data_IF_160507752898
#
_entry.id   IF_160507752898
#
_cell.length_a   1.000
_cell.length_b   1.000
_cell.length_c   1.000
_cell.angle_alpha   90.00
_cell.angle_beta   90.00
_cell.angle_gamma   90.00
#
_symmetry.space_group_name_H-M   'P 1'
#
loop_
_entity.id
_entity.type
_entity.pdbx_description
1 polymer ?
#
# COMPACT_ATOMS: atom_id res chain seq x y z
N UNK A 1 11.67 -12.75 28.06
CA UNK A 1 11.21 -13.46 26.97
C UNK A 1 10.35 -11.71 25.96
N UNK A 2 10.40 -11.70 25.11
CA UNK A 2 9.57 -10.77 24.26
C UNK A 2 8.43 -11.06 24.28
N UNK A 3 7.41 -10.03 24.39
CA UNK A 3 5.73 -10.04 24.56
C UNK A 3 5.65 -10.82 23.59
N UNK A 4 5.83 -11.11 22.36
CA UNK A 4 5.45 -11.48 20.83
C UNK A 4 5.06 -12.93 21.15
N UNK A 5 6.67 -13.92 21.35
CA UNK A 5 7.36 -14.77 21.68
C UNK A 5 5.98 -15.88 21.73
N UNK A 6 5.16 -16.19 22.41
CA UNK A 6 4.18 -17.27 22.47
C UNK A 6 2.84 -17.00 21.51
N UNK A 7 3.03 -15.64 20.64
CA UNK A 7 1.88 -15.49 20.14
C UNK A 7 1.63 -15.91 18.59
N UNK A 8 1.07 -16.30 17.70
CA UNK A 8 0.71 -16.72 16.10
C UNK A 8 0.54 -15.52 15.46
N UNK A 9 1.03 -15.18 14.19
CA UNK A 9 0.50 -14.13 13.23
C UNK A 9 -0.91 -12.94 13.35
N UNK A 10 -1.50 -14.09 13.54
CA UNK A 10 -2.94 -13.34 13.84
C UNK A 10 -2.98 -13.13 15.48
N UNK A 11 -3.03 -13.62 16.52
CA UNK A 11 -2.80 -13.01 17.63
C UNK A 11 -2.22 -12.12 17.48
N UNK A 12 -0.73 -11.45 16.76
CA UNK A 12 0.17 -10.44 17.20
C UNK A 12 -1.05 -9.13 16.30
N UNK A 13 -1.48 -9.45 15.23
CA UNK A 13 -2.06 -8.60 14.67
C UNK A 13 -3.25 -8.17 15.42
N UNK A 14 -3.67 -9.13 15.71
CA UNK A 14 -5.17 -8.48 16.77
C UNK A 14 -4.63 -8.05 18.42
N UNK A 15 -3.85 -7.66 18.93
CA UNK A 15 -2.71 -7.54 19.83
C UNK A 15 -2.22 -5.96 19.40
N UNK A 16 -2.10 -5.90 18.26
CA UNK A 16 -1.52 -4.44 17.81
C UNK A 16 -2.65 -3.71 17.44
N UNK A 17 -3.72 -4.29 16.37
CA UNK A 17 -4.82 -3.67 16.59
C UNK A 17 -5.66 -3.11 17.79
N UNK A 18 -5.86 -3.89 18.90
CA UNK A 18 -6.43 -3.55 20.01
C UNK A 18 -6.05 -2.56 20.89
N UNK A 19 -4.34 -2.54 20.59
CA UNK A 19 -3.79 -1.34 21.31
C UNK A 19 -3.51 -0.41 20.08
N UNK A 20 -3.88 -0.15 19.19
CA UNK A 20 -3.43 0.63 18.04
C UNK A 20 -4.90 1.97 18.72
N UNK A 21 -4.82 3.02 18.47
CA UNK A 21 -5.55 4.46 18.67
C UNK A 21 -5.13 5.06 17.26
N UNK A 22 -6.20 5.31 16.79
CA UNK A 22 -5.81 6.41 15.26
C UNK A 22 -6.57 7.73 15.20
N UNK A 23 -5.60 8.43 15.42
CA UNK A 23 -6.27 9.29 15.59
C UNK A 23 -6.56 10.30 14.27
N UNK A 24 -7.70 11.62 14.08
CA UNK A 24 -7.61 11.83 12.86
C UNK A 24 -6.28 12.69 12.33
N UNK A 25 -5.37 13.42 13.18
CA UNK A 25 -4.04 13.67 13.12
C UNK A 25 -3.14 12.89 12.48
N UNK A 26 -2.84 11.32 13.17
CA UNK A 26 -2.45 10.21 12.32
C UNK A 26 -3.21 9.69 11.51
N UNK A 27 -4.01 9.96 10.93
CA UNK A 27 -4.93 9.40 9.75
C UNK A 27 -4.31 9.65 8.13
N UNK A 28 -4.37 11.73 8.64
CA UNK A 28 -3.88 12.75 7.91
C UNK A 28 -2.39 12.31 7.57
N UNK A 29 -1.63 12.01 8.48
CA UNK A 29 -0.37 12.36 8.66
C UNK A 29 0.36 10.95 7.80
N UNK A 30 -0.51 9.63 8.00
CA UNK A 30 -0.34 8.46 7.26
C UNK A 30 -0.98 8.98 5.55
N UNK A 31 -1.56 9.21 5.28
CA UNK A 31 -1.95 9.61 4.04
C UNK A 31 -1.27 10.78 3.54
N UNK A 32 -1.04 11.53 4.18
CA UNK A 32 0.43 12.65 3.62
C UNK A 32 1.85 11.52 3.36
N UNK A 33 2.37 10.82 3.98
CA UNK A 33 3.43 9.91 3.80
C UNK A 33 3.26 9.18 2.87
N UNK A 34 2.12 8.38 3.50
CA UNK A 34 2.33 7.00 2.25
C UNK A 34 2.17 6.95 0.92
N UNK A 35 1.10 7.92 0.91
CA UNK A 35 0.57 8.26 -0.74
C UNK A 35 0.99 9.56 -0.86
N UNK A 36 0.77 10.87 -0.97
CA UNK A 36 0.92 12.08 -1.25
C UNK A 36 2.60 12.22 -1.41
N UNK A 37 3.24 11.23 -0.33
CA UNK A 37 4.71 11.37 -0.30
C UNK A 37 5.39 10.96 -1.32
N UNK A 38 4.74 8.89 -1.47
CA UNK A 38 5.03 8.78 -2.58
C UNK A 38 5.00 8.90 -3.93
N UNK A 39 3.61 9.33 -4.16
CA UNK A 39 3.44 10.39 -5.58
C UNK A 39 4.26 11.22 -5.62
N UNK A 40 4.72 12.41 -4.36
CA UNK A 40 5.58 13.67 -5.13
C UNK A 40 6.69 13.15 -5.03
N UNK A 41 7.45 12.09 -5.19
CA UNK A 41 8.83 12.06 -4.76
C UNK A 41 9.18 10.63 -6.00
N UNK A 42 7.80 10.03 -6.99
CA UNK A 42 7.19 9.60 -8.16
C UNK A 42 8.07 11.16 -9.47
N UNK A 43 6.75 11.73 -9.07
CA UNK A 43 6.67 12.85 -9.88
C UNK A 43 8.25 13.39 -10.25
N UNK A 44 8.51 13.87 -8.89
CA UNK A 44 10.21 14.73 -8.72
C UNK A 44 10.87 13.78 -9.96
N UNK A 45 11.06 12.51 -9.87
CA UNK A 45 12.09 12.09 -9.98
C UNK A 45 11.87 11.18 -11.74
N UNK A 46 10.44 11.22 -11.77
CA UNK A 46 10.05 10.90 -13.05
C UNK A 46 10.51 10.98 -14.94
N UNK A 47 11.34 12.49 -14.68
CA UNK A 47 11.65 12.49 -16.06
C UNK A 47 13.42 12.12 -15.87
N UNK A 48 13.93 11.17 -14.69
CA UNK A 48 15.63 10.53 -14.73
C UNK A 48 14.96 9.60 -14.75
N UNK A 49 14.21 8.61 -13.97
CA UNK A 49 13.34 7.29 -14.40
C UNK A 49 13.35 7.35 -15.96
N UNK A 50 12.87 7.89 -16.59
CA UNK A 50 12.55 7.75 -18.58
C UNK A 50 13.49 8.15 -18.91
N UNK A 51 14.94 8.73 -18.52
CA UNK A 51 15.98 8.63 -19.20
C UNK A 51 17.06 7.24 -18.98
N UNK A 52 16.69 6.59 -18.04
CA UNK A 52 16.81 4.90 -17.84
C UNK A 52 16.69 4.44 -19.15
N UNK A 53 16.99 3.37 -19.65
CA UNK A 53 17.11 2.21 -20.81
C UNK A 53 16.06 1.42 -20.00
N UNK A 54 15.93 0.82 -18.67
CA UNK A 54 15.23 0.14 -17.67
C UNK A 54 14.66 1.31 -16.43
N UNK A 55 13.99 1.74 -16.67
CA UNK A 55 13.43 2.78 -15.50
C UNK A 55 12.38 2.00 -14.93
N UNK A 56 12.71 1.51 -13.40
CA UNK A 56 11.93 0.95 -12.59
C UNK A 56 11.42 1.57 -11.28
N UNK A 57 10.13 1.39 -10.90
CA UNK A 57 9.53 1.89 -9.53
C UNK A 57 9.23 0.80 -9.02
N UNK A 58 9.53 0.48 -7.81
CA UNK A 58 8.86 -0.34 -6.68
C UNK A 58 8.08 0.43 -5.66
N UNK A 59 6.92 0.51 -5.41
CA UNK A 59 6.32 1.01 -4.57
C UNK A 59 6.09 -0.20 -2.74
N UNK A 60 6.72 0.09 -1.85
CA UNK A 60 6.80 -0.64 -0.82
C UNK A 60 5.07 -0.38 -0.62
N UNK A 61 4.04 -1.81 -0.72
CA UNK A 61 2.79 -1.32 -0.18
C UNK A 61 2.94 -2.89 0.93
N UNK A 62 1.73 -3.49 1.38
CA UNK A 62 0.89 -4.08 2.57
C UNK A 62 0.02 -4.82 1.57
N UNK A 63 -0.34 -6.16 1.69
CA UNK A 63 -1.46 -7.03 1.77
C UNK A 63 -3.00 -6.42 2.19
N UNK A 64 -2.38 -5.23 3.35
CA UNK A 64 -3.61 -4.86 3.79
C UNK A 64 -4.06 -3.26 2.82
N UNK A 65 -3.41 -3.30 1.79
CA UNK A 65 -4.03 -2.23 0.25
C UNK A 65 -4.80 -2.97 -0.88
N UNK A 66 -5.07 -4.16 -0.68
CA UNK A 66 -5.73 -5.02 -1.34
C UNK A 66 -7.14 -4.73 -0.94
N UNK A 67 -7.91 -4.96 -2.46
CA UNK A 67 -9.36 -4.51 -2.46
C UNK A 67 -10.35 -5.37 -1.16
N UNK A 68 -10.08 -6.27 -0.96
CA UNK A 68 -10.96 -7.30 -0.57
C UNK A 68 -11.42 -6.69 1.23
N UNK A 69 -10.01 -5.86 2.02
CA UNK A 69 -10.16 -4.96 2.87
C UNK A 69 -11.25 -4.48 3.28
N UNK A 70 -11.91 -3.69 1.94
CA UNK A 70 -12.77 -2.79 1.71
C UNK A 70 -13.94 -3.51 2.05
N UNK A 71 -15.54 -2.93 2.03
CA UNK A 71 -16.46 -3.56 2.56
C UNK A 71 -17.42 -2.72 1.88
N UNK A 72 -17.47 -1.84 1.24
CA UNK A 72 -17.95 -0.77 -0.02
C UNK A 72 -17.61 -1.25 -1.40
N UNK A 73 -18.71 -1.98 -2.14
CA UNK A 73 -18.19 -2.89 -3.74
C UNK A 73 -17.82 -0.99 -4.88
N UNK A 74 -18.98 -0.13 -4.16
CA UNK A 74 -18.67 0.95 -5.43
C UNK A 74 -17.14 1.66 -5.03
N UNK A 75 -16.75 1.73 -4.18
CA UNK A 75 -15.17 1.98 -3.33
C UNK A 75 -14.40 1.41 -4.14
N UNK A 76 -14.73 -0.27 -4.07
CA UNK A 76 -13.25 -1.23 -4.96
C UNK A 76 -13.74 -0.91 -6.19
N UNK A 77 -14.74 -0.72 -6.74
CA UNK A 77 -14.80 -0.56 -8.22
C UNK A 77 -14.10 0.57 -8.69
N UNK A 78 -14.23 1.65 -8.14
CA UNK A 78 -13.46 2.93 -8.37
C UNK A 78 -12.17 2.23 -8.33
N UNK A 79 -11.54 2.06 -7.23
CA UNK A 79 -10.37 1.51 -6.83
C UNK A 79 -9.69 0.91 -7.81
N UNK A 80 -10.16 -0.48 -8.52
CA UNK A 80 -9.88 -0.80 -9.38
C UNK A 80 -10.09 -0.58 -11.38
N UNK A 81 -10.80 0.22 -11.20
CA UNK A 81 -11.08 0.77 -12.72
C UNK A 81 -9.89 2.14 -12.78
N UNK A 82 -8.38 1.01 -12.58
CA UNK A 82 -7.64 2.05 -13.62
C UNK A 82 -7.50 2.92 -14.60
N UNK A 83 -8.27 2.16 -15.80
CA UNK A 83 -8.23 2.59 -16.91
C UNK A 83 -9.02 4.28 -17.16
N UNK A 84 -9.94 4.40 -15.95
CA UNK A 84 -10.91 5.42 -15.94
C UNK A 84 -10.52 6.14 -14.90
N UNK A 85 -10.03 5.74 -13.96
CA UNK A 85 -9.58 6.72 -12.52
C UNK A 85 -8.27 7.74 -12.94
N UNK A 86 -8.72 9.03 -12.09
CA UNK A 86 -8.04 9.68 -12.48
C UNK A 86 -7.03 10.30 -10.94
N UNK A 87 -5.84 11.09 -10.90
CA UNK A 87 -5.71 11.53 -9.69
C UNK A 87 -5.85 11.96 -9.08
N UNK A 88 -6.56 13.01 -9.03
CA UNK A 88 -7.71 13.90 -8.90
C UNK A 88 -9.17 13.28 -8.15
N UNK A 89 -9.38 11.97 -8.80
CA UNK A 89 -10.35 11.41 -8.16
C UNK A 89 -10.16 10.50 -7.25
N UNK A 90 -9.08 10.10 -7.36
CA UNK A 90 -8.13 9.31 -6.18
C UNK A 90 -7.67 10.36 -5.10
N UNK A 91 -7.40 11.06 -4.79
CA UNK A 91 -6.96 12.60 -4.16
C UNK A 91 -8.43 12.85 -3.51
N UNK A 92 -9.54 12.77 -4.21
CA UNK A 92 -11.04 13.35 -3.58
C UNK A 92 -11.42 12.24 -2.75
N UNK A 93 -11.56 11.05 -3.34
CA UNK A 93 -11.62 10.16 -2.31
C UNK A 93 -10.82 9.95 -1.15
N UNK A 94 -9.71 10.27 -1.07
CA UNK A 94 -9.33 10.40 0.22
C UNK A 94 -9.45 11.61 0.98
N UNK A 95 -9.86 12.26 0.71
CA UNK A 95 -10.09 13.60 1.15
C UNK A 95 -11.76 13.00 1.62
N UNK A 96 -12.26 12.35 0.98
CA UNK A 96 -13.70 11.69 1.10
C UNK A 96 -13.46 10.40 2.98
N UNK A 97 -12.45 9.68 2.49
CA UNK A 97 -12.11 8.78 3.88
C UNK A 97 -11.54 9.58 5.05
N UNK A 98 -10.76 11.08 4.98
CA UNK A 98 -10.43 12.09 6.05
C UNK A 98 -11.56 12.48 6.48
N UNK A 99 -12.48 13.12 5.72
CA UNK A 99 -13.62 13.54 6.32
C UNK A 99 -14.40 12.61 7.05
N UNK A 100 -15.11 11.29 6.59
CA UNK A 100 -15.68 10.45 7.22
C UNK A 100 -15.11 9.50 8.66
N UNK A 101 -13.48 9.51 8.50
CA UNK A 101 -13.22 9.14 9.96
C UNK A 101 -13.52 10.23 10.85
N UNK A 102 -13.05 11.51 10.54
CA UNK A 102 -13.02 12.89 11.28
C UNK A 102 -14.45 12.62 11.87
N UNK A 103 -15.92 12.41 11.29
CA UNK A 103 -17.04 12.45 12.23
C UNK A 103 -17.24 11.16 12.84
N UNK A 104 -16.69 10.37 12.55
CA UNK A 104 -17.02 8.41 13.05
C UNK A 104 -17.77 7.83 12.46
N UNK A 105 -17.76 8.51 11.39
CA UNK A 105 -18.73 7.52 9.93
C UNK A 105 -17.91 6.74 9.03
N UNK A 106 -16.82 6.28 9.22
CA UNK A 106 -15.84 5.71 8.01
C UNK A 106 -16.55 4.02 7.91
N UNK A 107 -15.97 3.39 8.99
CA UNK A 107 -16.87 2.45 9.09
C UNK A 107 -18.15 2.06 8.42
N UNK A 108 -19.41 2.62 8.82
CA UNK A 108 -20.46 3.19 8.65
C UNK A 108 -20.89 3.12 6.53
N UNK A 109 -20.24 3.68 6.36
CA UNK A 109 -19.81 4.35 4.53
C UNK A 109 -18.96 3.44 3.71
N UNK A 110 -18.38 2.02 4.84
CA UNK A 110 -17.70 0.77 4.39
C UNK A 110 -16.14 0.95 3.83
N UNK A 111 -15.47 1.82 4.83
CA UNK A 111 -14.30 2.26 4.73
C UNK A 111 -13.57 0.87 5.79
N UNK A 112 -12.30 0.36 5.18
CA UNK A 112 -11.71 -0.41 5.94
C UNK A 112 -11.50 0.03 7.85
N UNK A 113 -12.12 -0.94 8.21
CA UNK A 113 -11.77 -0.89 9.64
C UNK A 113 -10.33 -1.80 10.22
N UNK A 114 -9.55 -1.43 11.50
CA UNK A 114 -8.93 -1.54 11.81
C UNK A 114 -7.44 -1.23 11.25
N UNK A 115 -6.32 -0.44 11.81
CA UNK A 115 -5.31 0.09 10.44
C UNK A 115 -6.26 1.04 9.34
N UNK A 116 -7.17 1.89 10.08
CA UNK A 116 -8.22 2.30 8.49
C UNK A 116 -7.22 3.34 7.41
N UNK A 117 -6.37 4.17 8.02
CA UNK A 117 -5.91 4.73 7.31
C UNK A 117 -4.42 4.08 6.51
N UNK A 118 -3.75 3.29 7.21
CA UNK A 118 -3.26 2.56 6.67
C UNK A 118 -3.16 1.79 5.72
N UNK A 119 -4.57 1.11 5.47
CA UNK A 119 -5.03 0.01 4.25
C UNK A 119 -5.68 0.99 3.19
N UNK A 120 -6.16 2.18 3.91
CA UNK A 120 -6.34 2.96 2.44
C UNK A 120 -5.37 3.39 1.97
N UNK A 121 -4.32 4.18 2.61
CA UNK A 121 -3.08 4.41 1.77
C UNK A 121 -2.36 3.75 1.32
N UNK A 122 -2.57 2.38 1.19
CA UNK A 122 -1.84 1.39 0.84
C UNK A 122 -2.54 0.87 -0.73
N UNK A 123 -4.25 1.18 -0.04
CA UNK A 123 -4.81 1.07 -1.48
C UNK A 123 -4.92 2.11 -2.38
N UNK A 124 -4.11 3.40 -1.91
CA UNK A 124 -4.33 4.24 -2.93
C UNK A 124 -2.94 3.86 -3.52
N UNK A 125 -1.67 3.38 -2.93
CA UNK A 125 -0.55 3.66 -3.51
C UNK A 125 -0.43 2.61 -5.01
N UNK A 126 -1.16 1.50 -4.52
CA UNK A 126 -1.37 0.27 -5.81
C UNK A 126 -2.11 0.92 -6.96
N UNK A 127 -3.67 1.68 -6.08
CA UNK A 127 -4.10 2.35 -7.81
C UNK A 127 -3.77 3.16 -8.25
N UNK A 128 -2.81 3.90 -7.95
CA UNK A 128 -1.17 5.01 -8.72
C UNK A 128 -1.07 4.24 -9.36
N UNK A 129 0.02 3.10 -8.47
CA UNK A 129 1.16 2.00 -8.95
C UNK A 129 0.56 2.01 -10.44
N UNK A 130 -0.55 1.75 -10.62
CA UNK A 130 -1.41 0.38 -11.96
C UNK A 130 -1.48 1.96 -12.95
N UNK A 131 -2.01 3.31 -11.68
CA UNK A 131 -2.53 3.92 -13.36
C UNK A 131 -1.00 4.60 -13.92
N UNK A 132 0.07 4.79 -13.18
CA UNK A 132 1.24 4.69 -13.72
C UNK A 132 1.75 3.96 -14.31
N UNK A 133 1.62 2.70 -13.94
CA UNK A 133 2.02 1.38 -15.55
C UNK A 133 1.16 1.76 -16.55
N UNK A 134 0.06 2.44 -16.37
CA UNK A 134 -0.52 2.48 -17.88
C UNK A 134 -0.63 3.34 -18.45
N UNK A 135 0.23 4.27 -17.82
CA UNK A 135 0.35 5.68 -18.67
C UNK A 135 1.64 5.96 -19.12
N UNK A 136 2.82 5.00 -18.26
CA UNK A 136 4.54 5.17 -18.79
C UNK A 136 4.59 3.55 -18.74
N UNK A 137 3.76 2.65 -20.26
CA UNK A 137 4.07 1.42 -20.22
C UNK A 137 5.90 1.07 -21.01
N UNK A 138 6.86 1.93 -20.82
CA UNK A 138 7.94 1.51 -20.71
C UNK A 138 8.49 1.01 -19.47
N UNK A 139 7.90 1.84 -18.32
CA UNK A 139 8.93 1.68 -17.01
C UNK A 139 8.08 0.52 -16.48
N UNK A 140 8.72 -0.16 -15.46
CA UNK A 140 8.22 -1.59 -14.75
C UNK A 140 8.54 -0.72 -13.34
N UNK A 141 7.34 -0.31 -12.98
CA UNK A 141 6.14 0.15 -11.67
C UNK A 141 5.31 -0.97 -10.85
N UNK A 142 6.12 -1.60 -10.17
CA UNK A 142 5.42 -2.64 -9.55
C UNK A 142 4.79 -2.31 -7.75
N UNK A 143 4.23 -2.84 -7.73
CA UNK A 143 3.54 -2.66 -6.17
C UNK A 143 4.12 -4.01 -5.32
N UNK A 144 4.87 -4.03 -4.10
CA UNK A 144 5.96 -5.36 -3.18
C UNK A 144 5.76 -4.67 -1.39
N UNK A 145 4.28 -6.06 -0.99
CA UNK A 145 4.43 -6.24 0.42
C UNK A 145 5.34 -7.35 0.63
N UNK A 146 6.43 -6.93 1.69
CA UNK A 146 7.89 -7.78 2.01
C UNK A 146 7.48 -8.25 3.16
N UNK A 147 6.27 -8.63 3.33
CA UNK A 147 5.56 -9.83 4.35
C UNK A 147 5.65 -8.75 5.92
N UNK A 148 5.71 -9.65 7.06
CA UNK A 148 5.31 -9.57 8.48
C UNK A 148 6.75 -9.13 9.43
N UNK A 149 7.48 -7.80 8.75
CA UNK A 149 8.99 -7.61 9.41
C UNK A 149 9.01 -7.11 10.77
N UNK A 150 9.62 -7.50 11.59
CA UNK A 150 9.97 -7.03 12.91
C UNK A 150 10.96 -5.93 12.76
N UNK A 151 9.85 -4.49 12.67
CA UNK A 151 10.51 -3.16 12.56
C UNK A 151 9.76 -2.62 13.71
N UNK A 152 10.38 -1.21 13.87
CA UNK A 152 9.63 -0.29 14.72
C UNK A 152 8.49 -0.19 14.53
N UNK A 153 7.91 -0.14 13.25
CA UNK A 153 6.93 0.16 12.94
C UNK A 153 5.77 -1.44 13.54
N UNK A 154 6.01 -2.06 13.51
CA UNK A 154 5.64 -3.69 13.83
C UNK A 154 5.65 -3.63 15.39
N UNK A 155 5.95 -2.60 16.78
CA UNK A 155 7.01 -3.29 17.89
C UNK A 155 7.87 -4.05 17.77
N UNK A 156 8.40 -4.55 17.22
CA UNK A 156 9.63 -5.86 16.23
C UNK A 156 8.31 -6.76 16.37
N UNK A 157 7.12 -6.61 16.11
CA UNK A 157 6.04 -8.11 16.25
C UNK A 157 6.35 -9.45 15.26
N UNK A 158 6.75 -8.47 14.09
CA UNK A 158 7.12 -9.40 12.61
C UNK A 158 7.55 -11.11 12.94
N UNK A 159 7.26 -11.59 11.71
CA UNK A 159 7.74 -13.21 11.52
C UNK A 159 8.49 -12.94 11.20
N UNK A 160 9.53 -12.48 10.24
CA UNK A 160 10.40 -11.88 9.28
C UNK A 160 11.62 -10.62 9.59
N UNK A 161 12.69 -11.50 9.43
CA UNK A 161 13.59 -10.49 9.91
C UNK A 161 13.69 -9.11 8.70
N UNK A 162 14.53 -8.03 9.28
CA UNK A 162 14.44 -7.23 8.17
C UNK A 162 15.18 -7.16 6.69
N UNK A 163 15.94 -7.72 6.85
CA UNK A 163 16.61 -8.68 5.46
C UNK A 163 15.76 -9.47 5.17
N UNK A 164 15.54 -10.17 5.63
CA UNK A 164 13.95 -11.40 4.44
C UNK A 164 13.03 -10.35 3.82
N UNK A 165 12.48 -9.49 4.75
CA UNK A 165 11.28 -8.44 4.46
C UNK A 165 12.23 -7.65 3.06
N UNK A 166 13.56 -7.08 3.29
CA UNK A 166 14.33 -6.17 2.07
C UNK A 166 14.33 -7.18 0.83
N UNK A 167 14.73 -8.54 1.24
CA UNK A 167 15.27 -9.33 0.07
C UNK A 167 13.91 -9.46 -1.04
N UNK A 168 12.27 -9.51 -0.36
CA UNK A 168 11.20 -9.57 -1.15
C UNK A 168 11.09 -8.44 -2.07
N UNK A 169 11.60 -7.23 -1.69
CA UNK A 169 11.52 -6.26 -2.50
C UNK A 169 12.54 -5.99 -3.54
N UNK A 170 13.54 -6.19 -2.98
CA UNK A 170 15.02 -6.55 -4.13
C UNK A 170 14.97 -7.33 -5.40
N UNK A 171 14.18 -8.52 -5.22
CA UNK A 171 13.68 -9.56 -6.21
C UNK A 171 12.43 -8.63 -6.91
N UNK A 172 11.77 -7.37 -6.83
CA UNK A 172 10.75 -6.91 -7.66
C UNK A 172 12.06 -5.85 -7.79
N UNK A 173 12.84 -5.43 -7.48
CA UNK A 173 13.49 -3.84 -8.36
C UNK A 173 14.79 -5.04 -9.24
N UNK A 174 14.89 -6.37 -8.80
CA UNK A 174 16.12 -6.86 -9.74
C UNK A 174 14.95 -7.75 -10.81
N UNK A 175 13.81 -7.75 -10.94
CA UNK A 175 13.24 -8.53 -12.51
C UNK A 175 13.79 -8.07 -13.70
N UNK A 176 14.09 -9.34 -14.17
CA UNK A 176 14.21 -9.00 -15.97
C UNK A 176 14.02 -7.96 -16.67
N UNK A 177 14.53 -7.47 -17.50
CA UNK A 177 14.04 -5.99 -18.78
C UNK A 177 13.12 -6.81 -19.65
N UNK A 178 11.80 -6.09 -19.66
CA UNK A 178 10.60 -6.25 -20.43
C UNK A 178 9.91 -7.06 -19.31
N UNK A 179 10.03 -7.11 -17.97
CA UNK A 179 9.51 -8.28 -17.13
C UNK A 179 7.75 -7.15 -16.59
N UNK A 180 6.85 -7.80 -15.76
CA UNK A 180 5.43 -7.50 -15.43
C UNK A 180 5.76 -5.95 -15.34
N UNK A 181 4.71 -4.81 -15.19
CA UNK A 181 4.23 -3.75 -15.00
C UNK A 181 3.00 -3.61 -14.05
N UNK A 182 2.82 -2.99 -13.40
CA UNK A 182 1.41 -2.45 -13.06
C UNK A 182 0.60 -3.85 -12.07
N UNK A 183 1.95 -4.80 -11.82
CA UNK A 183 1.62 -5.97 -10.57
C UNK A 183 1.40 -5.48 -9.65
N UNK A 184 1.27 -6.71 -8.32
CA UNK A 184 1.59 -6.84 -7.03
C UNK A 184 2.12 -7.95 -6.84
N UNK A 185 3.17 -7.62 -6.24
CA UNK A 185 3.79 -8.99 -5.42
C UNK A 185 3.94 -9.00 -3.81
N UNK A 186 3.45 -10.53 -3.36
CA UNK A 186 3.44 -10.90 -1.81
C UNK A 186 4.69 -11.68 -1.83
N UNK A 187 5.68 -11.07 -0.91
CA UNK A 187 6.41 -11.88 -0.21
C UNK A 187 7.44 -12.52 -1.34
N UNK A 188 7.90 -11.09 -2.24
CA UNK A 188 8.15 -11.51 -3.73
C UNK A 188 8.19 -12.80 -4.56
N UNK A 189 6.42 -12.74 -4.73
CA UNK A 189 5.94 -13.55 -5.49
C UNK A 189 4.77 -12.32 -6.43
N UNK A 190 4.78 -12.85 -7.60
CA UNK A 190 3.29 -11.86 -7.76
C UNK A 190 2.07 -12.49 -7.67
N UNK A 191 1.02 -11.82 -7.32
CA UNK A 191 -0.35 -12.14 -7.55
C UNK A 191 -1.19 -11.74 -8.44
N UNK A 192 -1.95 -12.88 -8.80
CA UNK A 192 -2.95 -12.39 -9.78
C UNK A 192 -3.66 -11.08 -9.71
N UNK A 193 -4.11 -10.69 -8.87
CA UNK A 193 -4.78 -9.21 -8.64
C UNK A 193 -4.94 -8.76 -7.15
N UNK A 194 -5.33 -7.25 -7.36
CA UNK A 194 -5.13 -6.40 -6.07
C UNK A 194 -6.38 -6.75 -5.55
N UNK A 195 -7.44 -7.64 -6.02
CA UNK A 195 -9.00 -7.65 -5.48
C UNK A 195 -8.51 -8.60 -4.38
#
# INVERSE_FOLDING_TARGET
>A
MTKFNLMDRDQRLEWLWRNCRETYHAAKECLQTNYYGTKHVIEALLPLLKASDDGRIVNISSDFGLLRHFRNEDLKQVLNDVGNLTEERLDELLDQFLRDFKVGTAEARGWPVAFAAYKVSKAAVNAYSRMLAAKQPALRVNCAHPGYVKTDITLHSGLLAPEEGASNVVKVALLPDGGVTGAFFEEGNELASFV
#
